data_IF_034132369420
#
_entry.id   IF_034132369420
#
_cell.length_a   1.000
_cell.length_b   1.000
_cell.length_c   1.000
_cell.angle_alpha   90.00
_cell.angle_beta   90.00
_cell.angle_gamma   90.00
#
_symmetry.space_group_name_H-M   'P 1'
#
loop_
_entity.id
_entity.type
_entity.pdbx_description
1 polymer ?
#
# COMPACT_ATOMS: atom_id res chain seq x y z
N UNK A 1 26.03 27.21 -20.13
CA UNK A 1 25.93 25.75 -19.63
C UNK A 1 25.48 25.32 -18.59
N UNK A 2 24.15 24.82 -19.58
CA UNK A 2 23.31 24.40 -18.82
C UNK A 2 23.58 22.88 -17.86
N UNK A 3 23.38 22.48 -16.64
CA UNK A 3 23.96 21.59 -16.18
C UNK A 3 22.40 20.25 -16.87
N UNK A 4 22.71 19.19 -17.37
CA UNK A 4 22.04 18.19 -17.32
C UNK A 4 22.77 16.89 -16.32
N UNK A 5 21.60 17.36 -15.39
CA UNK A 5 21.59 16.34 -14.29
C UNK A 5 20.50 15.37 -14.48
N UNK A 6 21.48 14.47 -15.04
CA UNK A 6 21.04 13.30 -15.66
C UNK A 6 19.82 12.65 -14.37
N UNK A 7 18.33 12.75 -14.96
CA UNK A 7 17.84 11.92 -14.43
C UNK A 7 18.02 10.47 -14.14
N UNK A 8 17.81 9.80 -12.15
CA UNK A 8 18.30 8.94 -11.82
C UNK A 8 18.02 7.92 -12.60
N UNK A 9 18.77 6.46 -13.59
CA UNK A 9 18.57 5.90 -14.38
C UNK A 9 17.32 5.16 -13.29
N UNK A 10 16.49 4.00 -13.83
CA UNK A 10 15.85 2.89 -13.06
C UNK A 10 16.56 2.11 -12.65
N UNK A 11 18.09 1.61 -12.76
CA UNK A 11 18.70 1.06 -11.95
C UNK A 11 19.50 1.64 -10.96
N UNK A 12 19.85 2.74 -10.85
CA UNK A 12 20.11 3.75 -9.60
C UNK A 12 18.90 3.98 -8.55
N UNK A 13 17.85 4.02 -8.84
CA UNK A 13 16.72 4.07 -8.26
C UNK A 13 16.34 2.79 -7.23
N UNK A 14 16.32 1.45 -8.23
CA UNK A 14 16.66 0.17 -7.74
C UNK A 14 17.40 0.00 -6.26
N UNK A 15 18.95 0.17 -7.48
CA UNK A 15 20.04 0.49 -6.29
C UNK A 15 20.13 0.94 -4.78
N UNK A 16 19.52 1.78 -5.00
CA UNK A 16 19.02 2.87 -3.73
C UNK A 16 18.29 2.49 -3.05
N UNK A 17 17.53 2.14 -3.70
CA UNK A 17 15.69 1.55 -2.37
C UNK A 17 16.56 -0.51 -1.91
N UNK A 18 17.03 -1.11 -2.66
CA UNK A 18 17.68 -2.30 -2.24
C UNK A 18 18.65 -2.08 -1.04
N UNK A 19 19.61 -0.73 -1.67
CA UNK A 19 21.09 -0.42 -0.12
C UNK A 19 20.35 -0.14 1.07
N UNK A 20 19.08 0.79 1.19
CA UNK A 20 18.37 1.30 2.06
C UNK A 20 17.59 0.20 3.12
N UNK A 21 17.13 -0.94 2.57
CA UNK A 21 16.20 -1.98 2.93
C UNK A 21 17.07 -3.17 3.30
N UNK A 22 18.65 -3.54 3.05
CA UNK A 22 19.75 -4.08 3.51
C UNK A 22 20.46 -3.52 4.70
N UNK A 23 20.53 -2.11 4.89
CA UNK A 23 21.01 -1.55 5.43
C UNK A 23 19.92 -1.36 7.19
N UNK A 24 18.71 -1.19 7.02
CA UNK A 24 17.47 -1.45 7.83
C UNK A 24 17.62 -2.91 8.40
N UNK A 25 17.44 -3.66 7.79
CA UNK A 25 17.43 -4.77 8.72
C UNK A 25 19.13 -5.38 9.53
N UNK A 26 20.10 -4.71 8.88
CA UNK A 26 21.36 -4.24 10.09
C UNK A 26 21.07 -3.74 11.18
N UNK A 27 20.49 -2.99 11.58
CA UNK A 27 19.96 -2.01 12.46
C UNK A 27 19.11 -2.14 13.00
N UNK A 28 18.70 -3.13 13.48
CA UNK A 28 17.67 -3.97 14.66
C UNK A 28 18.70 -4.38 15.71
N UNK A 29 18.40 -3.95 17.03
CA UNK A 29 19.11 -3.93 17.86
C UNK A 29 19.30 -5.55 18.30
N UNK A 30 19.92 -6.64 18.13
CA UNK A 30 19.96 -7.50 18.99
C UNK A 30 20.22 -8.00 20.24
N UNK A 31 19.04 -7.87 20.78
CA UNK A 31 18.87 -7.78 22.47
C UNK A 31 18.78 -9.55 22.76
N UNK A 32 20.09 -10.06 23.50
CA UNK A 32 20.90 -10.98 23.82
C UNK A 32 19.63 -12.23 24.11
N UNK A 33 19.29 -12.98 23.39
CA UNK A 33 19.29 -14.61 24.39
C UNK A 33 19.88 -16.08 23.19
N UNK A 34 21.32 -15.24 23.84
CA UNK A 34 22.23 -16.72 23.87
C UNK A 34 22.19 -17.79 24.86
N UNK A 35 20.99 -18.80 24.90
CA UNK A 35 20.68 -19.76 25.71
C UNK A 35 19.46 -21.05 25.42
N UNK A 36 19.73 -21.32 23.42
CA UNK A 36 19.36 -22.62 23.73
C UNK A 36 20.12 -23.06 21.90
N UNK A 37 21.29 -23.12 21.79
CA UNK A 37 21.83 -23.49 20.82
C UNK A 37 21.61 -25.18 20.38
N UNK A 38 20.28 -25.52 20.67
CA UNK A 38 19.90 -26.98 20.45
C UNK A 38 18.63 -27.12 19.95
N UNK A 39 18.32 -27.29 18.93
CA UNK A 39 16.86 -28.25 18.39
C UNK A 39 16.09 -26.87 17.61
N UNK A 40 16.25 -26.09 16.83
CA UNK A 40 15.35 -25.18 15.55
C UNK A 40 15.92 -25.62 14.52
N UNK A 41 16.37 -27.10 13.93
CA UNK A 41 16.99 -27.12 12.48
C UNK A 41 15.82 -28.15 11.89
N UNK A 42 14.96 -28.60 12.79
CA UNK A 42 13.64 -29.54 11.87
C UNK A 42 12.70 -29.09 12.96
N UNK A 43 12.11 -28.36 11.93
CA UNK A 43 10.70 -27.51 11.63
C UNK A 43 10.75 -27.17 10.33
N UNK A 44 11.34 -27.93 9.34
CA UNK A 44 11.00 -27.60 8.25
C UNK A 44 9.74 -28.20 7.75
N UNK A 45 8.45 -27.23 8.05
CA UNK A 45 6.87 -28.03 7.89
C UNK A 45 7.07 -28.89 6.64
N UNK A 46 7.11 -30.09 6.46
CA UNK A 46 6.48 -30.51 5.41
C UNK A 46 4.78 -30.26 5.26
N UNK A 47 4.72 -29.46 4.80
CA UNK A 47 3.65 -29.10 4.40
C UNK A 47 2.35 -30.08 3.54
N UNK A 48 3.26 -30.77 3.20
CA UNK A 48 2.82 -32.16 2.65
C UNK A 48 1.81 -32.84 3.65
N UNK A 49 1.68 -33.19 4.22
CA UNK A 49 0.93 -34.06 5.63
C UNK A 49 0.45 -33.54 6.79
N UNK A 50 0.32 -31.78 6.35
CA UNK A 50 -1.07 -31.22 7.53
C UNK A 50 -2.16 -31.66 7.57
N UNK A 51 -2.47 -32.16 8.48
CA UNK A 51 -3.83 -32.37 8.73
C UNK A 51 -5.07 -31.58 8.05
N UNK A 52 -5.80 -32.15 6.90
CA UNK A 52 -6.92 -31.33 5.98
C UNK A 52 -8.04 -30.76 6.76
N UNK A 53 -7.86 -31.17 8.29
CA UNK A 53 -9.04 -30.64 9.61
C UNK A 53 -8.61 -29.18 10.61
N UNK A 54 -7.74 -29.07 10.61
CA UNK A 54 -7.14 -28.25 11.26
C UNK A 54 -7.13 -26.51 11.06
N UNK A 55 -7.34 -26.43 9.72
CA UNK A 55 -7.54 -25.78 8.89
C UNK A 55 -9.15 -25.39 8.53
N UNK A 56 -10.35 -25.78 9.36
CA UNK A 56 -11.55 -25.94 9.60
C UNK A 56 -11.71 -24.85 10.28
N UNK A 57 -11.26 -24.34 11.69
CA UNK A 57 -11.90 -23.67 12.26
C UNK A 57 -12.04 -22.21 12.29
N UNK A 58 -11.03 -21.73 11.32
CA UNK A 58 -11.07 -20.67 10.92
C UNK A 58 -11.63 -19.98 9.46
N UNK A 59 -12.19 -21.05 8.82
CA UNK A 59 -12.93 -20.75 7.44
C UNK A 59 -13.90 -19.94 7.34
N UNK A 60 -14.53 -18.97 7.48
CA UNK A 60 -15.49 -17.56 7.33
C UNK A 60 -16.11 -18.51 6.44
N UNK A 61 -16.09 -19.35 4.93
CA UNK A 61 -16.69 -19.34 4.24
C UNK A 61 -16.28 -21.14 4.02
N UNK A 62 -17.87 -21.99 3.86
CA UNK A 62 -17.79 -22.99 3.45
C UNK A 62 -17.00 -23.02 2.07
N UNK A 63 -16.29 -24.02 1.44
CA UNK A 63 -15.84 -24.65 0.72
C UNK A 63 -17.18 -24.74 -0.98
N UNK A 64 -18.23 -25.09 -0.49
CA UNK A 64 -19.36 -24.91 -2.11
C UNK A 64 -19.99 -23.11 -2.06
N UNK A 65 -19.89 -22.53 -1.31
CA UNK A 65 -20.22 -20.97 -0.65
C UNK A 65 -19.01 -20.58 -1.70
N UNK A 66 -17.68 -20.32 -1.37
CA UNK A 66 -16.24 -20.18 -1.90
C UNK A 66 -16.35 -20.18 -3.28
N UNK A 67 -16.64 -21.61 -3.93
CA UNK A 67 -16.86 -22.03 -5.50
C UNK A 67 -18.34 -21.29 -6.22
N UNK A 68 -19.21 -21.11 -5.46
CA UNK A 68 -20.44 -20.26 -6.16
C UNK A 68 -20.20 -18.71 -6.18
N UNK A 69 -19.20 -18.41 -5.17
CA UNK A 69 -18.87 -16.91 -5.53
C UNK A 69 -18.05 -16.52 -6.65
N UNK A 70 -16.91 -17.31 -6.49
CA UNK A 70 -16.14 -17.95 -8.01
C UNK A 70 -16.55 -17.25 -9.18
N UNK A 71 -17.99 -18.45 -9.10
CA UNK A 71 -19.08 -18.59 -10.45
C UNK A 71 -19.16 -17.12 -10.60
N UNK A 72 -19.88 -16.59 -9.74
CA UNK A 72 -20.74 -15.20 -9.75
C UNK A 72 -19.56 -14.29 -10.52
N UNK A 73 -18.83 -13.69 -9.73
CA UNK A 73 -17.93 -13.01 -10.47
C UNK A 73 -16.79 -13.60 -11.68
N UNK A 74 -16.86 -14.44 -11.62
CA UNK A 74 -16.63 -14.77 -13.18
C UNK A 74 -17.58 -14.37 -14.27
N UNK A 75 -18.94 -14.74 -13.87
CA UNK A 75 -20.36 -14.69 -14.64
C UNK A 75 -20.51 -12.94 -14.76
N UNK A 76 -20.46 -12.08 -13.66
CA UNK A 76 -20.09 -10.67 -13.57
C UNK A 76 -18.57 -10.11 -14.26
N UNK A 77 -17.52 -10.79 -14.17
CA UNK A 77 -16.63 -10.30 -15.05
C UNK A 77 -16.68 -10.66 -16.90
N UNK A 78 -17.35 -11.48 -17.12
CA UNK A 78 -17.46 -11.52 -18.39
C UNK A 78 -18.61 -10.56 -18.83
N UNK A 79 -19.63 -10.27 -17.91
CA UNK A 79 -20.53 -9.18 -18.53
C UNK A 79 -20.07 -8.21 -18.17
N UNK A 80 -18.92 -7.60 -17.49
CA UNK A 80 -18.39 -6.37 -17.17
C UNK A 80 -16.86 -6.12 -18.27
N UNK A 81 -16.54 -7.15 -18.88
CA UNK A 81 -15.61 -7.06 -19.76
C UNK A 81 -15.99 -5.73 -20.99
N UNK A 82 -15.40 -4.68 -20.89
CA UNK A 82 -15.65 -4.08 -22.28
C UNK A 82 -15.19 -4.73 -23.34
N UNK A 83 -15.92 -5.06 -24.60
CA UNK A 83 -15.45 -6.08 -25.44
C UNK A 83 -14.82 -4.64 -26.70
N UNK A 84 -14.39 -3.57 -25.98
CA UNK A 84 -13.75 -2.74 -26.63
C UNK A 84 -12.38 -1.71 -25.68
N UNK A 85 -11.33 -2.37 -26.30
CA UNK A 85 -10.24 -1.75 -25.38
C UNK A 85 -10.71 -0.26 -25.12
N UNK A 86 -10.18 0.24 -23.75
CA UNK A 86 -10.48 1.61 -23.06
C UNK A 86 -9.83 2.28 -24.03
N UNK A 87 -10.90 3.30 -25.10
CA UNK A 87 -10.04 4.37 -25.11
C UNK A 87 -9.70 5.55 -24.03
N UNK A 88 -8.78 5.88 -23.70
CA UNK A 88 -8.46 6.85 -22.72
C UNK A 88 -8.84 8.25 -23.64
N UNK A 89 -10.06 7.97 -23.59
CA UNK A 89 -10.70 9.60 -23.87
C UNK A 89 -10.71 10.15 -22.45
N UNK A 90 -9.60 11.60 -22.62
CA UNK A 90 -8.92 12.51 -21.46
C UNK A 90 -9.32 11.49 -20.17
N UNK A 91 -9.01 11.05 -19.26
CA UNK A 91 -8.47 10.95 -18.07
C UNK A 91 -9.91 10.84 -17.14
N UNK A 92 -10.73 9.84 -16.93
CA UNK A 92 -11.23 9.57 -16.11
C UNK A 92 -12.97 9.83 -16.28
N UNK A 93 -13.85 10.29 -17.26
CA UNK A 93 -15.11 10.84 -17.54
C UNK A 93 -16.23 9.74 -17.23
N UNK A 94 -15.67 8.60 -17.34
CA UNK A 94 -16.33 7.28 -17.84
C UNK A 94 -15.72 6.17 -16.75
N UNK A 95 -15.47 6.03 -16.32
CA UNK A 95 -14.28 5.42 -15.51
C UNK A 95 -14.83 5.18 -13.95
N UNK A 96 -14.11 4.27 -13.69
CA UNK A 96 -14.35 3.92 -12.02
C UNK A 96 -13.90 5.19 -11.30
N UNK A 97 -12.95 5.79 -11.63
CA UNK A 97 -12.36 7.12 -10.66
C UNK A 97 -12.70 7.82 -11.09
N UNK A 98 -13.83 8.46 -11.62
CA UNK A 98 -14.87 9.89 -11.80
C UNK A 98 -15.67 9.42 -10.94
N UNK A 99 -16.36 8.05 -10.58
CA UNK A 99 -17.19 7.64 -9.54
C UNK A 99 -16.52 8.11 -7.93
N UNK A 100 -15.42 7.60 -7.98
CA UNK A 100 -14.86 7.06 -6.75
C UNK A 100 -14.68 9.09 -6.56
N UNK A 101 -14.39 9.60 -6.99
CA UNK A 101 -13.52 11.20 -7.15
C UNK A 101 -14.73 11.57 -6.75
N UNK A 102 -16.54 11.87 -7.30
CA UNK A 102 -17.31 12.20 -6.90
C UNK A 102 -17.90 11.72 -5.70
N UNK A 103 -18.26 10.94 -5.26
CA UNK A 103 -17.91 10.55 -4.38
C UNK A 103 -17.17 10.80 -2.98
N UNK A 104 -15.69 10.89 -3.10
CA UNK A 104 -14.94 11.73 -1.67
C UNK A 104 -14.66 12.61 -2.00
N UNK A 105 -15.15 13.61 -3.34
CA UNK A 105 -15.11 15.44 -3.05
C UNK A 105 -15.87 15.97 -1.75
N UNK A 106 -17.08 15.16 -1.19
CA UNK A 106 -17.70 15.86 -0.09
C UNK A 106 -16.71 15.52 1.15
N UNK A 107 -16.47 14.52 0.93
CA UNK A 107 -15.80 13.70 2.19
C UNK A 107 -14.55 14.78 2.25
N UNK A 108 -13.59 14.82 1.38
CA UNK A 108 -12.34 16.06 1.46
C UNK A 108 -12.98 16.90 1.47
N UNK A 109 -13.70 17.89 1.15
CA UNK A 109 -14.09 19.21 1.06
C UNK A 109 -14.84 19.73 2.72
N UNK A 110 -15.71 18.79 3.04
CA UNK A 110 -15.74 18.66 4.77
C UNK A 110 -14.64 18.67 5.67
N UNK A 111 -13.70 17.66 5.55
CA UNK A 111 -12.29 17.46 6.10
C UNK A 111 -11.36 18.95 6.13
N UNK A 112 -11.46 18.99 5.11
CA UNK A 112 -10.38 20.50 4.59
C UNK A 112 -11.11 21.43 5.12
N UNK A 113 -11.88 21.89 5.20
CA UNK A 113 -13.04 22.86 6.33
C UNK A 113 -12.77 22.82 7.32
N UNK A 114 -12.56 21.90 8.02
CA UNK A 114 -12.93 21.54 9.50
C UNK A 114 -11.18 21.52 10.10
N UNK A 115 -10.08 20.77 8.66
CA UNK A 115 -8.72 20.73 9.60
C UNK A 115 -7.77 21.52 8.71
N UNK A 116 -8.19 22.37 7.94
CA UNK A 116 -7.12 23.26 7.14
C UNK A 116 -6.73 24.11 7.96
N UNK A 117 -7.96 25.05 8.26
CA UNK A 117 -7.69 26.52 9.41
C UNK A 117 -6.42 26.43 10.42
N UNK A 118 -6.35 25.23 11.35
CA UNK A 118 -5.42 24.83 12.32
C UNK A 118 -4.13 24.53 11.99
N UNK A 119 -4.05 23.88 11.10
CA UNK A 119 -2.58 23.66 9.95
C UNK A 119 -2.39 25.00 9.46
N UNK A 120 -3.16 25.59 9.05
CA UNK A 120 -2.33 27.34 8.14
C UNK A 120 -2.08 27.80 9.33
N UNK A 121 -2.58 28.26 10.36
CA UNK A 121 -2.34 28.84 11.34
C UNK A 121 -0.96 28.73 12.60
N UNK A 122 -1.17 27.47 12.76
CA UNK A 122 -0.07 26.74 13.42
C UNK A 122 1.80 26.81 12.26
N UNK A 123 1.56 26.74 10.68
CA UNK A 123 2.40 27.30 9.62
C UNK A 123 2.43 28.90 9.84
N UNK A 124 1.27 29.79 9.72
CA UNK A 124 1.95 31.03 9.73
C UNK A 124 2.47 31.59 11.06
N UNK A 125 2.19 31.06 12.43
CA UNK A 125 3.11 31.05 13.79
C UNK A 125 4.20 30.91 13.69
N UNK A 126 4.62 29.52 13.09
CA UNK A 126 6.04 28.80 12.61
C UNK A 126 6.85 30.27 11.78
N UNK A 127 6.11 30.98 10.79
CA UNK A 127 6.63 31.53 9.87
C UNK A 127 7.00 33.01 10.40
N UNK A 128 5.87 33.77 11.13
CA UNK A 128 6.27 34.97 11.60
C UNK A 128 7.38 34.79 12.62
N UNK A 129 7.33 33.74 13.41
CA UNK A 129 8.64 33.61 14.77
C UNK A 129 9.51 33.13 13.64
N UNK A 130 10.27 32.71 12.22
CA UNK A 130 11.40 32.79 12.09
C UNK A 130 11.65 34.07 11.25
N UNK A 131 10.57 34.42 10.53
CA UNK A 131 11.02 36.13 10.28
C UNK A 131 11.45 37.32 11.23
N UNK A 132 10.72 37.19 12.47
CA UNK A 132 11.46 38.13 13.34
C UNK A 132 12.47 37.45 14.36
N UNK A 133 12.81 36.40 14.28
CA UNK A 133 14.23 35.93 14.56
C UNK A 133 15.44 36.03 13.81
N UNK A 134 14.77 36.16 12.49
CA UNK A 134 16.58 36.60 11.41
C UNK A 134 16.22 38.29 11.37
N UNK A 135 15.25 38.89 11.35
CA UNK A 135 15.50 39.96 11.26
C UNK A 135 15.77 40.82 12.43
#
# INVERSE_FOLDING_TARGET
>A
MADNRSEPSMDEILSSIKRIIADDDRSRPATKRAKSAAREEEEVLELTTADENAISEDRLLDDSKAQNLRHSFSALQTLSEPGVAPQIVRSGETSLEGLTRELLRPMLKDWLDTHLPPIVEAMVEREITRITKKG
#
